data_IF_925566694362
#
_entry.id   IF_925566694362
#
_cell.length_a   1.000
_cell.length_b   1.000
_cell.length_c   1.000
_cell.angle_alpha   90.00
_cell.angle_beta   90.00
_cell.angle_gamma   90.00
#
_symmetry.space_group_name_H-M   'P 1'
#
loop_
_entity.id
_entity.type
_entity.pdbx_description
1 polymer ?
#
# COMPACT_ATOMS: atom_id res chain seq x y z
N UNK A 1 26.46 -45.05 -40.00
CA UNK A 1 27.42 -43.30 -40.24
C UNK A 1 26.19 -42.56 -39.24
N UNK A 2 26.17 -42.48 -37.99
CA UNK A 2 25.42 -41.79 -37.13
C UNK A 2 25.91 -40.52 -37.10
N UNK A 3 24.29 -39.70 -37.07
CA UNK A 3 24.27 -38.80 -36.78
C UNK A 3 23.96 -38.61 -34.98
N UNK A 4 24.78 -37.23 -34.71
CA UNK A 4 25.19 -37.07 -33.13
C UNK A 4 24.53 -35.39 -33.54
N UNK A 5 23.64 -34.99 -33.14
CA UNK A 5 23.01 -33.28 -32.69
C UNK A 5 22.71 -33.58 -31.31
N UNK A 6 23.46 -33.76 -30.37
CA UNK A 6 23.11 -33.40 -28.93
C UNK A 6 22.09 -31.89 -28.29
N UNK A 7 21.31 -32.49 -27.89
CA UNK A 7 20.15 -31.80 -27.31
C UNK A 7 20.87 -31.12 -26.04
N UNK A 8 21.54 -30.69 -25.47
CA UNK A 8 22.01 -30.13 -24.61
C UNK A 8 21.09 -29.66 -23.45
N UNK A 9 20.18 -30.35 -22.66
CA UNK A 9 19.38 -30.09 -21.68
C UNK A 9 20.43 -28.93 -20.61
N UNK A 10 19.61 -28.08 -20.64
CA UNK A 10 19.92 -27.08 -19.25
C UNK A 10 19.38 -27.54 -18.22
N UNK A 11 20.23 -28.34 -17.41
CA UNK A 11 20.13 -28.61 -16.15
C UNK A 11 21.03 -27.92 -15.44
N UNK A 12 20.43 -26.59 -14.88
CA UNK A 12 21.03 -25.93 -13.78
C UNK A 12 19.95 -24.57 -13.51
N UNK A 13 19.42 -25.45 -12.44
CA UNK A 13 18.97 -24.33 -11.65
C UNK A 13 19.64 -24.28 -10.02
N UNK A 14 20.52 -23.27 -10.43
CA UNK A 14 21.77 -23.02 -9.00
C UNK A 14 21.06 -21.51 -8.50
N UNK A 15 21.12 -21.60 -7.49
CA UNK A 15 20.36 -19.97 -6.47
C UNK A 15 21.35 -18.74 -6.94
N UNK A 16 22.59 -19.01 -8.37
CA UNK A 16 22.72 -17.47 -8.99
C UNK A 16 21.74 -17.19 -10.14
N UNK A 17 21.11 -18.34 -10.54
CA UNK A 17 20.03 -17.34 -11.42
C UNK A 17 18.98 -16.82 -11.07
N UNK A 18 18.19 -16.80 -9.91
CA UNK A 18 17.32 -15.55 -9.12
C UNK A 18 18.50 -14.51 -9.01
N UNK A 19 19.09 -14.17 -9.29
CA UNK A 19 20.21 -12.89 -9.16
C UNK A 19 19.73 -12.10 -10.22
N UNK A 20 19.55 -12.58 -11.60
CA UNK A 20 19.12 -12.00 -12.57
C UNK A 20 17.93 -11.24 -12.83
N UNK A 21 16.85 -12.06 -11.82
CA UNK A 21 15.54 -11.45 -12.02
C UNK A 21 15.39 -10.05 -10.74
N UNK A 22 16.51 -9.87 -9.67
CA UNK A 22 16.59 -8.89 -8.94
C UNK A 22 17.39 -7.98 -9.95
N UNK A 23 18.06 -7.98 -10.78
CA UNK A 23 18.98 -6.90 -11.46
C UNK A 23 18.17 -6.08 -12.82
N UNK A 24 17.56 -6.70 -13.47
CA UNK A 24 16.21 -6.18 -14.32
C UNK A 24 14.91 -5.26 -13.37
N UNK A 25 14.82 -5.61 -12.24
CA UNK A 25 13.52 -5.46 -11.59
C UNK A 25 13.74 -3.93 -10.98
N UNK A 26 15.31 -3.51 -10.20
CA UNK A 26 15.63 -3.09 -9.49
C UNK A 26 15.97 -1.14 -9.08
N UNK A 27 15.59 -0.78 -10.64
CA UNK A 27 16.25 0.77 -10.33
C UNK A 27 15.26 1.62 -11.20
N UNK A 28 14.56 0.89 -12.06
CA UNK A 28 13.85 2.19 -13.01
C UNK A 28 12.20 1.52 -12.82
N UNK A 29 11.75 0.00 -12.56
CA UNK A 29 10.28 -0.11 -12.27
C UNK A 29 10.15 0.33 -10.73
N UNK A 30 10.56 -0.09 -9.58
CA UNK A 30 10.62 0.71 -8.27
C UNK A 30 10.21 1.74 -8.40
N UNK A 31 11.24 3.17 -8.68
CA UNK A 31 11.18 4.09 -8.89
C UNK A 31 9.77 4.91 -10.03
N UNK A 32 9.08 4.08 -10.42
CA UNK A 32 8.41 4.15 -11.13
C UNK A 32 7.01 3.58 -10.53
N UNK A 33 6.81 2.23 -9.81
CA UNK A 33 6.12 1.96 -8.96
C UNK A 33 5.25 2.66 -8.24
N UNK A 34 6.45 3.24 -7.32
CA UNK A 34 6.16 4.15 -6.34
C UNK A 34 6.02 5.33 -6.62
N UNK A 35 6.39 6.06 -7.44
CA UNK A 35 5.81 7.50 -8.20
C UNK A 35 4.15 7.25 -8.70
N UNK A 36 3.78 6.57 -9.24
CA UNK A 36 2.82 5.84 -9.89
C UNK A 36 1.51 5.45 -8.54
N UNK A 37 2.20 5.52 -7.14
CA UNK A 37 0.72 5.60 -5.98
C UNK A 37 0.63 6.51 -5.69
N UNK A 38 0.85 7.72 -6.40
CA UNK A 38 0.70 9.23 -6.00
C UNK A 38 -0.73 9.31 -7.32
N UNK A 39 -0.55 8.65 -8.39
CA UNK A 39 -1.16 9.50 -9.52
C UNK A 39 -2.13 8.95 -10.55
N UNK A 40 -3.13 7.67 -9.94
CA UNK A 40 -4.37 7.46 -10.27
C UNK A 40 -5.22 6.93 -9.29
N UNK A 41 -6.27 8.25 -9.35
CA UNK A 41 -7.96 7.21 -8.40
C UNK A 41 -8.87 7.79 -9.71
N UNK A 42 -9.25 6.96 -10.58
CA UNK A 42 -10.72 6.99 -10.89
C UNK A 42 -12.10 6.02 -10.66
N UNK A 43 -13.42 6.84 -10.16
CA UNK A 43 -14.42 6.06 -9.85
C UNK A 43 -14.58 5.01 -9.10
N UNK A 44 -16.11 4.92 -8.27
CA UNK A 44 -17.15 5.94 -8.78
C UNK A 44 -17.92 5.81 -7.40
N UNK A 45 -19.26 6.82 -7.90
CA UNK A 45 -20.33 6.90 -6.97
C UNK A 45 -20.99 6.23 -6.18
N UNK A 46 -21.71 6.34 -5.15
CA UNK A 46 -22.99 6.61 -4.73
C UNK A 46 -22.82 4.51 -4.54
N UNK A 47 -22.39 4.52 -3.00
CA UNK A 47 -22.53 3.44 -2.38
C UNK A 47 -23.65 3.87 -0.79
N UNK A 48 -24.83 3.41 -1.01
CA UNK A 48 -26.04 3.57 0.01
C UNK A 48 -25.31 2.89 1.22
N UNK A 49 -24.97 4.21 2.15
CA UNK A 49 -24.17 3.97 3.31
C UNK A 49 -25.59 2.69 4.38
N UNK A 50 -25.32 1.62 4.07
CA UNK A 50 -25.58 0.70 5.36
C UNK A 50 -24.79 1.38 6.72
N UNK A 51 -25.40 1.09 7.60
CA UNK A 51 -25.23 2.07 8.93
C UNK A 51 -24.03 0.35 9.06
N UNK A 52 -22.98 0.75 9.92
CA UNK A 52 -21.61 0.33 10.27
C UNK A 52 -22.19 -0.91 11.24
N UNK A 53 -22.00 -2.10 10.93
CA UNK A 53 -22.17 -3.14 11.67
C UNK A 53 -21.61 -3.14 13.12
N UNK A 54 -20.67 -2.17 13.47
CA UNK A 54 -19.89 -2.09 14.51
C UNK A 54 -19.02 -0.64 14.96
N UNK A 55 -19.10 -0.04 16.20
CA UNK A 55 -18.49 1.19 15.86
C UNK A 55 -16.66 1.02 15.58
N UNK A 56 -16.24 -0.33 15.63
CA UNK A 56 -15.08 -0.32 15.00
C UNK A 56 -14.88 0.01 13.46
N UNK A 57 -15.81 -1.36 12.79
CA UNK A 57 -16.13 -0.78 11.17
C UNK A 57 -16.81 1.01 10.99
N UNK A 58 -17.16 1.35 11.98
CA UNK A 58 -17.46 3.04 11.86
C UNK A 58 -16.74 3.45 12.19
N UNK A 59 -16.00 3.62 13.13
CA UNK A 59 -14.24 3.86 13.07
C UNK A 59 -13.83 3.83 11.80
N UNK A 60 -13.33 2.93 11.41
CA UNK A 60 -12.39 2.49 10.31
C UNK A 60 -13.07 3.15 8.96
N UNK A 61 -14.49 3.33 8.51
CA UNK A 61 -15.43 3.85 7.72
C UNK A 61 -14.93 5.59 7.57
N UNK A 62 -15.16 5.79 9.12
CA UNK A 62 -15.12 7.45 9.40
C UNK A 62 -13.94 7.81 9.05
N UNK A 63 -12.95 7.18 9.48
CA UNK A 63 -11.44 7.33 8.95
C UNK A 63 -10.81 7.60 7.90
N UNK A 64 -11.86 6.90 6.51
CA UNK A 64 -11.39 6.69 5.51
C UNK A 64 -10.20 5.31 5.45
N UNK A 65 -9.78 4.76 6.19
CA UNK A 65 -9.51 3.19 6.10
C UNK A 65 -9.59 2.38 5.28
N UNK A 66 -11.14 2.37 5.23
CA UNK A 66 -11.28 1.10 4.20
C UNK A 66 -11.09 1.71 3.03
N UNK A 67 -11.40 3.54 2.84
CA UNK A 67 -11.14 3.74 1.37
C UNK A 67 -9.60 3.66 0.76
N UNK A 68 -8.12 4.03 1.73
CA UNK A 68 -7.45 3.97 1.37
C UNK A 68 -6.66 2.55 1.21
N UNK A 69 -7.48 1.30 1.85
CA UNK A 69 -6.64 -0.05 1.92
C UNK A 69 -7.48 -0.41 0.30
N UNK A 70 -8.83 0.17 -0.40
CA UNK A 70 -9.13 0.17 -1.27
C UNK A 70 -8.62 0.41 -2.40
N UNK A 71 -8.04 1.66 -2.64
CA UNK A 71 -6.80 2.58 -3.21
C UNK A 71 -5.45 2.10 -3.42
N UNK A 72 -4.98 0.86 -2.18
CA UNK A 72 -3.50 0.56 -2.18
C UNK A 72 -3.83 -0.48 -2.93
N UNK A 73 -5.22 -1.33 -3.08
CA UNK A 73 -5.26 -2.64 -4.19
C UNK A 73 -5.48 -2.38 -5.40
N UNK A 74 -6.05 -1.49 -5.35
CA UNK A 74 -6.17 -0.34 -7.18
C UNK A 74 -5.32 -0.43 -7.51
N UNK A 75 -4.17 0.59 -7.20
CA UNK A 75 -3.20 0.89 -7.17
C UNK A 75 -1.45 -0.58 -7.65
N UNK A 76 -1.78 -1.25 -7.02
CA UNK A 76 -1.06 -2.44 -7.03
C UNK A 76 -1.36 -3.17 -8.33
N UNK A 77 -2.77 -3.32 -8.35
CA UNK A 77 -3.16 -3.71 -9.76
C UNK A 77 -2.79 -3.42 -11.05
N UNK A 78 -3.15 -2.32 -10.78
CA UNK A 78 -3.07 -1.12 -12.00
C UNK A 78 -1.45 -1.70 -12.88
N UNK A 79 -0.26 -1.14 -11.38
CA UNK A 79 1.56 -1.40 -11.62
C UNK A 79 1.50 -2.77 -12.00
N UNK A 80 0.89 -3.53 -11.47
CA UNK A 80 1.16 -4.90 -12.14
C UNK A 80 1.28 -5.26 -13.76
N UNK A 81 -0.48 -4.47 -13.69
CA UNK A 81 -0.45 -4.83 -15.31
C UNK A 81 0.28 -4.12 -16.11
N UNK A 82 0.97 -2.93 -15.78
CA UNK A 82 1.81 -2.35 -16.44
C UNK A 82 3.22 -2.58 -16.67
N UNK A 83 3.89 -3.16 -16.01
CA UNK A 83 5.45 -3.66 -15.48
C UNK A 83 5.63 -4.68 -16.39
N UNK A 84 4.79 -5.53 -17.10
CA UNK A 84 4.76 -7.16 -17.66
C UNK A 84 5.38 -6.98 -19.34
N UNK A 85 5.63 -6.46 -19.80
CA UNK A 85 6.26 -6.46 -21.39
C UNK A 85 6.94 -7.17 -21.52
N UNK A 86 7.46 -8.99 -22.05
CA UNK A 86 8.58 -9.17 -22.34
C UNK A 86 8.50 -10.97 -21.45
N UNK A 87 7.71 -10.74 -19.96
CA UNK A 87 7.26 -12.21 -19.74
C UNK A 87 6.35 -13.20 -20.02
N UNK A 88 7.17 -14.26 -20.91
CA UNK A 88 5.94 -15.25 -20.87
C UNK A 88 6.18 -16.01 -20.15
N UNK A 89 5.15 -16.53 -18.77
CA UNK A 89 4.39 -16.88 -17.67
C UNK A 89 3.95 -17.52 -18.29
N UNK A 90 4.40 -19.19 -18.08
CA UNK A 90 3.55 -20.07 -18.92
C UNK A 90 1.94 -20.06 -17.94
N UNK A 91 2.09 -19.32 -17.21
CA UNK A 91 0.61 -19.23 -16.57
C UNK A 91 -0.13 -18.25 -16.34
N UNK A 92 -0.20 -16.91 -17.38
CA UNK A 92 -0.88 -15.74 -17.64
C UNK A 92 -2.28 -15.95 -16.48
N UNK A 93 -3.07 -17.42 -16.42
CA UNK A 93 -4.42 -17.33 -15.62
C UNK A 93 -3.64 -17.03 -14.15
N UNK A 94 -2.77 -18.24 -13.72
CA UNK A 94 -2.27 -18.19 -12.49
C UNK A 94 -2.10 -16.39 -11.39
N UNK A 95 -1.31 -15.38 -12.41
CA UNK A 95 -0.85 -14.46 -11.89
C UNK A 95 -2.12 -13.62 -11.63
N UNK A 96 -3.32 -13.69 -12.40
CA UNK A 96 -4.60 -13.44 -12.58
C UNK A 96 -5.16 -13.58 -10.99
N UNK A 97 -5.26 -14.94 -11.46
CA UNK A 97 -6.03 -15.99 -9.61
C UNK A 97 -5.21 -15.01 -8.51
N UNK A 98 -4.08 -15.54 -8.15
CA UNK A 98 -3.12 -14.39 -7.47
C UNK A 98 -3.06 -13.09 -6.85
N UNK A 99 -3.60 -12.51 -8.11
CA UNK A 99 -3.81 -11.13 -8.27
C UNK A 99 -5.49 -10.60 -7.76
N UNK A 100 -6.35 -11.73 -8.32
CA UNK A 100 -7.77 -11.53 -7.77
C UNK A 100 -8.04 -11.70 -5.69
N UNK A 101 -6.97 -12.96 -5.25
CA UNK A 101 -7.01 -12.79 -3.66
C UNK A 101 -6.14 -11.73 -3.68
N UNK A 102 -5.03 -11.13 -3.83
CA UNK A 102 -4.37 -10.23 -3.29
C UNK A 102 -5.50 -8.90 -3.14
N UNK A 103 -6.15 -9.05 -3.92
CA UNK A 103 -7.06 -8.02 -3.68
C UNK A 103 -8.44 -7.88 -3.36
N UNK A 104 -8.47 -9.15 -2.71
CA UNK A 104 -9.84 -9.69 -2.11
C UNK A 104 -10.43 -8.48 -1.12
N UNK A 105 -11.19 -7.91 -1.28
CA UNK A 105 -11.92 -6.55 -0.33
C UNK A 105 -11.78 -7.12 0.39
N UNK A 106 -13.34 -7.89 1.06
CA UNK A 106 -13.36 -8.59 2.23
C UNK A 106 -12.63 -9.28 2.71
N UNK A 107 -11.88 -10.16 2.43
CA UNK A 107 -10.82 -10.62 2.52
C UNK A 107 -9.67 -9.77 4.14
N UNK A 108 -9.07 -8.69 2.71
CA UNK A 108 -8.83 -7.36 3.35
C UNK A 108 -9.07 -6.68 4.75
N UNK A 109 -10.03 -6.23 4.18
CA UNK A 109 -10.98 -5.63 5.29
C UNK A 109 -11.10 -6.30 6.28
N UNK A 110 -11.54 -7.69 6.48
CA UNK A 110 -11.36 -8.61 7.76
C UNK A 110 -10.16 -8.72 8.54
N UNK A 111 -9.08 -8.58 7.74
CA UNK A 111 -7.64 -8.83 8.19
C UNK A 111 -7.33 -7.35 8.89
N UNK A 112 -7.73 -6.31 8.38
CA UNK A 112 -7.42 -4.87 8.84
C UNK A 112 -8.20 -4.83 10.64
N UNK A 113 -9.53 -5.19 10.26
CA UNK A 113 -10.28 -4.96 11.75
C UNK A 113 -9.66 -5.79 12.40
N UNK A 114 -9.75 -7.06 12.38
CA UNK A 114 -8.77 -7.98 12.96
C UNK A 114 -8.18 -7.78 13.75
N UNK A 115 -6.75 -6.96 13.47
CA UNK A 115 -5.55 -6.25 13.88
C UNK A 115 -5.79 -5.28 14.62
N UNK A 116 -6.98 -4.41 14.15
CA UNK A 116 -7.46 -2.92 14.97
C UNK A 116 -8.06 -3.36 15.91
N UNK A 117 -9.01 -4.18 16.06
CA UNK A 117 -9.67 -4.81 17.41
C UNK A 117 -8.64 -4.85 18.09
N UNK A 118 -7.95 -5.77 18.05
CA UNK A 118 -6.98 -6.65 19.11
C UNK A 118 -6.10 -5.49 19.80
N UNK A 119 -6.05 -4.11 19.11
CA UNK A 119 -5.09 -2.89 19.57
C UNK A 119 -6.17 -1.87 20.53
N UNK A 120 -7.66 -2.01 20.16
CA UNK A 120 -8.03 -0.61 20.83
C UNK A 120 -9.58 -1.19 20.90
N UNK A 121 -9.41 -0.67 22.59
CA UNK A 121 -10.44 -0.65 23.55
C UNK A 121 -12.06 -0.11 22.99
N UNK A 122 -13.13 -0.53 23.45
CA UNK A 122 -13.98 0.34 23.01
C UNK A 122 -14.75 1.82 23.29
N UNK A 123 -13.60 2.36 25.01
CA UNK A 123 -13.88 3.66 24.76
C UNK A 123 -12.93 4.22 24.03
N UNK A 124 -11.66 3.86 23.44
CA UNK A 124 -10.63 4.22 22.75
C UNK A 124 -11.73 4.93 21.11
N UNK A 125 -12.43 4.26 21.42
CA UNK A 125 -12.79 3.65 19.59
C UNK A 125 -13.99 4.98 19.65
N UNK A 126 -14.72 4.83 20.64
CA UNK A 126 -15.72 6.21 20.90
C UNK A 126 -15.28 7.02 21.17
N UNK A 127 -14.58 7.44 21.72
CA UNK A 127 -13.40 8.87 21.83
C UNK A 127 -13.08 9.18 20.14
N UNK A 128 -12.90 8.53 19.13
CA UNK A 128 -12.03 8.32 17.95
C UNK A 128 -13.69 8.55 17.51
N UNK A 129 -14.12 7.95 17.69
CA UNK A 129 -15.55 7.98 16.82
C UNK A 129 -16.37 9.73 16.86
N UNK A 130 -16.36 9.97 18.73
CA UNK A 130 -17.10 11.30 18.75
C UNK A 130 -15.91 12.52 18.21
N UNK A 131 -14.77 12.42 18.21
CA UNK A 131 -13.96 13.10 17.25
C UNK A 131 -14.38 13.50 15.53
N UNK A 132 -14.64 11.66 15.27
CA UNK A 132 -14.73 11.95 13.87
C UNK A 132 -15.92 12.29 13.16
N UNK A 133 -17.16 12.48 14.46
CA UNK A 133 -18.30 13.24 14.20
C UNK A 133 -18.14 14.72 13.89
N UNK A 134 -17.01 15.05 14.85
CA UNK A 134 -16.76 16.43 15.03
C UNK A 134 -16.84 17.37 13.80
N UNK A 135 -17.84 18.65 13.46
CA UNK A 135 -18.01 19.54 12.66
C UNK A 135 -16.90 19.50 12.31
N UNK A 136 -15.61 20.00 12.25
CA UNK A 136 -14.34 19.73 12.14
C UNK A 136 -13.64 18.72 11.27
N UNK A 137 -13.89 17.32 11.86
CA UNK A 137 -13.59 16.15 11.00
C UNK A 137 -14.10 16.13 9.51
N UNK A 138 -16.07 16.44 9.97
CA UNK A 138 -16.59 15.97 8.31
C UNK A 138 -15.99 17.36 7.64
N UNK A 139 -15.40 18.19 7.72
CA UNK A 139 -14.41 19.23 6.84
C UNK A 139 -13.18 18.75 6.54
N UNK A 140 -12.77 18.30 7.27
CA UNK A 140 -11.42 17.37 6.88
C UNK A 140 -11.86 16.40 5.82
N UNK A 141 -12.82 15.88 5.82
CA UNK A 141 -12.93 14.58 5.53
C UNK A 141 -13.22 14.72 3.74
N UNK A 142 -14.26 15.96 3.99
CA UNK A 142 -14.57 16.29 2.62
C UNK A 142 -13.52 16.67 1.77
N UNK A 143 -12.26 17.49 2.21
CA UNK A 143 -11.38 17.72 1.69
C UNK A 143 -10.59 16.48 0.89
N UNK A 144 -10.58 15.65 2.19
CA UNK A 144 -9.68 14.16 1.98
C UNK A 144 -10.17 13.63 0.42
N UNK A 145 -11.33 13.42 0.77
CA UNK A 145 -12.57 12.75 -0.16
C UNK A 145 -12.39 13.42 -1.66
N UNK A 146 -12.23 14.60 -1.54
CA UNK A 146 -12.05 15.78 -2.98
C UNK A 146 -10.70 15.55 -3.41
N UNK A 147 -10.00 15.18 -2.89
CA UNK A 147 -8.34 14.94 -3.46
C UNK A 147 -8.67 13.62 -4.42
N UNK A 148 -9.24 12.62 -3.68
CA UNK A 148 -9.63 11.09 -4.74
C UNK A 148 -10.15 11.08 -5.40
N UNK A 149 -11.14 12.53 -5.98
CA UNK A 149 -11.78 12.33 -7.36
C UNK A 149 -10.59 12.44 -8.41
N UNK A 150 -11.19 12.51 -9.68
CA UNK A 150 -10.27 12.65 -11.11
C UNK A 150 -10.04 13.87 -11.27
N UNK A 151 -10.83 14.56 -10.74
CA UNK A 151 -10.51 16.51 -10.54
C UNK A 151 -9.41 16.88 -9.62
N UNK A 152 -10.12 16.33 -8.36
CA UNK A 152 -9.08 16.44 -7.18
C UNK A 152 -7.64 16.05 -7.65
N UNK A 153 -7.54 14.89 -8.12
CA UNK A 153 -6.06 14.83 -8.88
C UNK A 153 -5.60 15.26 -9.38
N UNK A 154 -6.37 15.95 -10.27
CA UNK A 154 -5.77 16.54 -11.36
C UNK A 154 -5.36 17.94 -11.40
N UNK A 155 -5.94 18.34 -10.34
CA UNK A 155 -5.84 19.85 -9.98
C UNK A 155 -4.48 19.71 -8.74
N UNK A 156 -4.36 18.31 -8.22
CA UNK A 156 -3.14 18.46 -7.04
C UNK A 156 -1.65 17.92 -8.38
N UNK A 157 -1.77 17.17 -9.04
CA UNK A 157 -0.43 17.26 -9.70
C UNK A 157 -0.56 18.96 -10.59
N UNK A 158 -1.30 19.67 -10.84
CA UNK A 158 -1.37 21.15 -11.55
C UNK A 158 -0.53 21.46 -10.48
N UNK A 159 -0.92 21.21 -9.04
CA UNK A 159 -0.39 22.11 -7.91
C UNK A 159 1.11 21.62 -7.71
N UNK A 160 1.56 20.52 -7.38
CA UNK A 160 2.98 19.53 -7.24
C UNK A 160 3.66 20.33 -8.39
N UNK A 161 3.38 20.81 -9.62
CA UNK A 161 4.19 21.61 -10.77
C UNK A 161 4.48 22.86 -10.57
N UNK A 162 3.70 23.66 -9.42
CA UNK A 162 3.80 24.88 -9.58
C UNK A 162 4.44 25.57 -8.65
N UNK A 163 5.09 26.43 -8.38
CA UNK A 163 6.03 27.03 -7.74
C UNK A 163 5.08 27.55 -6.41
N UNK A 164 3.79 27.18 -5.98
CA UNK A 164 3.09 27.47 -4.70
C UNK A 164 3.46 26.67 -3.51
N UNK A 165 4.00 25.32 -4.09
CA UNK A 165 4.42 23.83 -2.57
C UNK A 165 5.87 25.44 -2.03
N UNK A 166 6.55 25.82 -3.03
CA UNK A 166 8.17 26.65 -2.59
C UNK A 166 7.70 27.42 -1.90
N UNK A 167 6.60 28.38 -2.62
CA UNK A 167 5.91 29.74 -1.35
C UNK A 167 4.78 29.34 -0.22
N UNK A 168 4.53 28.73 0.01
CA UNK A 168 3.84 28.21 0.82
C UNK A 168 4.23 28.93 2.72
N UNK A 169 3.43 29.84 2.81
CA UNK A 169 3.32 30.50 4.09
C UNK A 169 4.30 29.60 5.02
N UNK A 170 5.31 30.26 5.70
CA UNK A 170 6.38 29.21 6.60
C UNK A 170 5.94 28.62 7.78
N UNK A 171 4.25 29.34 8.20
CA UNK A 171 3.56 28.57 9.72
C UNK A 171 3.02 27.59 8.93
N UNK A 172 2.04 27.56 7.67
CA UNK A 172 1.34 26.45 7.15
C UNK A 172 2.28 24.98 7.07
N UNK A 173 3.41 25.53 6.25
CA UNK A 173 4.76 24.70 5.71
C UNK A 173 4.73 23.49 7.29
N UNK A 174 5.14 24.11 8.31
CA UNK A 174 4.84 23.80 9.64
C UNK A 174 3.87 23.15 10.32
N UNK A 175 2.90 23.46 9.67
CA UNK A 175 1.59 22.83 9.77
C UNK A 175 1.69 21.14 8.70
N UNK A 176 1.65 21.36 8.08
CA UNK A 176 1.78 20.21 7.02
C UNK A 176 3.32 19.31 7.53
N UNK A 177 4.40 19.55 8.01
CA UNK A 177 5.09 19.10 7.97
C UNK A 177 4.80 18.32 9.63
N UNK A 178 3.91 18.70 10.47
CA UNK A 178 3.64 18.06 11.93
C UNK A 178 2.15 17.03 11.53
N UNK A 179 1.73 17.50 10.43
CA UNK A 179 0.77 16.62 10.31
C UNK A 179 1.46 15.08 9.70
N UNK A 180 2.31 15.39 9.02
CA UNK A 180 3.49 14.10 8.21
C UNK A 180 4.17 13.38 9.41
N UNK A 181 4.46 14.48 10.40
CA UNK A 181 5.20 13.67 11.24
C UNK A 181 4.41 12.48 12.14
N UNK A 182 2.99 13.36 12.50
CA UNK A 182 2.12 12.10 13.02
C UNK A 182 1.63 11.14 12.32
N UNK A 183 1.26 11.43 11.19
CA UNK A 183 0.52 10.60 10.53
C UNK A 183 1.60 9.54 9.74
N UNK A 184 2.99 10.13 9.91
CA UNK A 184 4.28 9.30 8.94
C UNK A 184 3.64 8.75 7.80
N UNK A 185 2.87 9.12 7.03
CA UNK A 185 1.82 8.94 5.58
C UNK A 185 3.73 8.28 4.71
N UNK A 186 4.63 9.24 4.53
CA UNK A 186 5.56 8.05 3.38
C UNK A 186 6.59 7.12 4.02
N UNK A 187 6.43 6.84 5.67
CA UNK A 187 7.46 5.87 5.76
C UNK A 187 6.04 4.41 5.90
N UNK A 188 4.83 4.79 6.03
CA UNK A 188 3.62 3.87 6.46
C UNK A 188 3.60 3.26 4.77
N UNK A 189 3.51 4.31 3.92
CA UNK A 189 3.14 3.43 2.60
C UNK A 189 4.31 2.81 2.32
N UNK A 190 5.78 3.07 2.25
CA UNK A 190 7.27 2.49 2.16
C UNK A 190 7.43 1.17 3.11
N UNK A 191 6.71 1.17 4.14
CA UNK A 191 6.87 -0.43 5.01
C UNK A 191 5.73 -1.38 4.62
N UNK A 192 4.52 -0.58 4.51
CA UNK A 192 2.88 -1.70 3.47
C UNK A 192 4.14 -2.28 2.21
N UNK A 193 4.55 -1.46 1.24
CA UNK A 193 5.28 -1.59 -0.25
C UNK A 193 5.91 -2.91 0.43
N UNK A 194 6.92 -2.71 1.47
CA UNK A 194 8.18 -3.86 1.82
C UNK A 194 7.56 -5.15 2.23
N UNK A 195 6.26 -4.74 3.16
CA UNK A 195 5.68 -6.09 3.89
C UNK A 195 4.63 -6.79 2.84
N UNK A 196 4.50 -6.43 1.23
CA UNK A 196 3.96 -6.92 -0.07
C UNK A 196 5.35 -7.63 -0.45
N UNK A 197 6.58 -7.12 -0.58
CA UNK A 197 7.80 -7.42 -1.43
C UNK A 197 8.01 -8.83 -0.49
N UNK A 198 7.95 -8.84 0.69
CA UNK A 198 8.13 -9.14 1.92
C UNK A 198 7.47 -10.30 1.87
N UNK A 199 6.38 -10.41 2.19
CA UNK A 199 5.33 -11.81 1.83
C UNK A 199 5.53 -12.79 0.67
N UNK A 200 5.76 -11.65 -0.03
CA UNK A 200 6.11 -12.94 -1.79
C UNK A 200 7.04 -13.39 -1.67
N UNK A 201 8.34 -12.52 -1.34
CA UNK A 201 9.91 -13.54 -1.46
C UNK A 201 9.56 -15.03 -0.41
N UNK A 202 9.11 -14.36 1.03
CA UNK A 202 9.23 -15.24 2.04
C UNK A 202 8.85 -16.61 1.27
N UNK A 203 7.12 -16.47 0.95
CA UNK A 203 6.55 -17.63 0.52
C UNK A 203 7.35 -18.53 -0.57
N UNK A 204 7.72 -17.51 -1.78
CA UNK A 204 8.75 -18.44 -2.78
C UNK A 204 10.39 -19.30 -2.12
N UNK A 205 10.36 -18.23 -1.12
CA UNK A 205 12.15 -19.01 -0.65
C UNK A 205 11.29 -19.86 0.20
N UNK A 206 10.59 -20.09 0.70
CA UNK A 206 9.85 -21.32 2.01
C UNK A 206 9.08 -22.61 0.72
N UNK A 207 8.78 -22.41 0.16
CA UNK A 207 8.02 -23.34 -0.96
C UNK A 207 9.26 -24.05 -1.72
N UNK A 208 10.29 -23.24 -2.03
CA UNK A 208 11.42 -23.75 -2.65
C UNK A 208 12.34 -24.09 -1.85
N UNK A 209 12.10 -24.72 -0.57
CA UNK A 209 13.00 -25.73 -0.01
C UNK A 209 13.92 -24.45 0.79
N UNK A 210 13.78 -22.97 1.29
CA UNK A 210 14.86 -22.10 1.95
C UNK A 210 14.44 -22.87 2.96
N UNK A 211 15.52 -22.55 3.74
CA UNK A 211 15.72 -22.67 5.93
C UNK A 211 15.31 -21.31 6.17
N UNK A 212 15.01 -20.90 7.49
CA UNK A 212 14.87 -19.65 8.36
C UNK A 212 15.52 -18.71 7.96
N UNK A 213 16.80 -19.44 7.65
CA UNK A 213 17.70 -18.52 7.78
C UNK A 213 18.24 -18.13 6.32
N UNK A 214 18.28 -18.63 5.62
CA UNK A 214 18.39 -18.33 4.01
C UNK A 214 16.58 -17.29 3.52
N UNK A 215 15.11 -17.58 4.14
CA UNK A 215 14.53 -16.55 4.48
C UNK A 215 14.76 -15.29 4.90
N UNK A 216 15.71 -14.99 5.98
CA UNK A 216 15.76 -14.01 6.80
C UNK A 216 16.71 -13.15 6.01
N UNK A 217 17.88 -13.89 5.43
CA UNK A 217 18.24 -13.43 4.57
C UNK A 217 18.39 -12.71 3.21
N UNK A 218 17.25 -13.02 2.54
CA UNK A 218 16.37 -12.79 1.16
C UNK A 218 15.92 -11.27 1.91
N UNK A 219 15.15 -11.35 3.05
CA UNK A 219 14.27 -10.31 3.77
C UNK A 219 15.20 -9.18 4.15
N UNK A 220 16.30 -9.19 4.45
CA UNK A 220 17.80 -8.34 4.58
C UNK A 220 17.92 -7.90 3.57
N UNK A 221 17.81 -8.27 2.34
CA UNK A 221 18.09 -7.59 0.88
C UNK A 221 17.35 -6.88 0.39
N UNK A 222 16.42 -6.84 1.07
CA UNK A 222 15.16 -5.95 0.31
C UNK A 222 15.70 -4.29 0.42
N UNK A 223 15.33 -3.47 -0.70
CA UNK A 223 15.88 -1.99 -0.74
C UNK A 223 15.27 -1.60 0.22
N UNK A 224 15.74 -0.72 1.40
CA UNK A 224 15.10 0.34 1.58
C UNK A 224 14.68 1.90 0.94
N UNK A 225 13.37 2.38 1.10
CA UNK A 225 13.47 3.17 -0.05
C UNK A 225 13.38 4.56 0.65
N UNK A 226 14.23 5.34 -0.36
CA UNK A 226 14.45 6.91 0.10
C UNK A 226 13.27 7.22 0.55
N UNK A 227 12.64 7.75 1.56
CA UNK A 227 11.97 8.15 2.09
C UNK A 227 11.74 9.60 2.03
N UNK A 228 13.07 10.17 1.86
CA UNK A 228 12.62 12.04 1.98
C UNK A 228 11.72 12.54 0.63
N UNK A 229 12.10 11.73 -0.52
CA UNK A 229 11.50 12.72 -1.64
C UNK A 229 9.44 11.92 -1.36
N UNK A 230 9.41 10.93 -0.88
CA UNK A 230 7.81 10.70 -0.75
C UNK A 230 7.44 11.40 0.63
N UNK A 231 8.34 11.76 1.62
CA UNK A 231 7.93 12.68 2.55
C UNK A 231 7.15 14.46 2.16
N UNK A 232 8.57 14.45 0.94
CA UNK A 232 8.26 16.20 0.10
C UNK A 232 7.12 16.22 -0.58
N UNK A 233 6.24 15.18 -0.94
CA UNK A 233 5.35 14.98 -1.86
C UNK A 233 4.10 14.52 -0.85
N UNK A 234 4.08 14.13 0.45
CA UNK A 234 3.17 13.99 1.28
C UNK A 234 2.82 15.43 2.29
N UNK A 235 4.00 16.36 2.01
CA UNK A 235 4.37 17.74 2.15
C UNK A 235 2.87 18.57 1.51
N UNK A 236 3.44 18.18 0.14
CA UNK A 236 2.62 19.28 -0.85
C UNK A 236 1.19 18.66 -1.09
N UNK A 237 1.18 17.06 -1.13
CA UNK A 237 0.00 17.28 -0.62
C UNK A 237 -0.78 17.51 0.29
N UNK A 238 -0.46 17.43 1.80
CA UNK A 238 -1.30 18.17 3.28
C UNK A 238 -1.49 19.59 2.76
N UNK A 239 -0.25 20.55 1.92
CA UNK A 239 -0.62 21.84 1.47
C UNK A 239 -2.24 22.23 0.37
N UNK A 240 -2.10 20.95 -0.30
CA UNK A 240 -2.70 20.89 -1.89
C UNK A 240 -4.44 20.51 -0.79
N UNK A 241 -3.90 19.44 0.20
CA UNK A 241 -5.89 18.69 0.78
C UNK A 241 -6.28 19.90 1.77
N UNK A 242 -5.51 20.36 2.43
CA UNK A 242 -5.92 21.23 3.53
C UNK A 242 -6.00 23.02 3.36
N UNK A 243 -5.58 23.09 2.04
CA UNK A 243 -5.49 24.40 1.50
C UNK A 243 -6.55 25.33 1.75
N UNK A 244 -7.87 24.98 2.04
CA UNK A 244 -8.69 25.53 2.51
C UNK A 244 -9.54 25.33 4.30
N UNK A 245 -8.32 24.91 4.57
CA UNK A 245 -8.87 24.96 6.54
C UNK A 245 -7.72 26.10 7.02
N UNK A 246 -8.49 26.45 8.18
CA UNK A 246 -7.63 27.56 8.64
C UNK A 246 -6.47 26.94 9.29
N UNK A 247 -5.41 27.70 10.20
CA UNK A 247 -4.20 27.25 10.58
C UNK A 247 -4.73 26.60 12.21
N UNK A 248 -5.61 27.41 12.85
CA UNK A 248 -6.30 26.82 14.51
C UNK A 248 -7.27 25.21 13.70
N UNK A 249 -7.68 25.61 12.47
CA UNK A 249 -8.22 24.11 12.26
C UNK A 249 -7.46 23.26 12.32
N UNK A 250 -6.32 23.37 11.67
CA UNK A 250 -4.62 22.18 10.63
C UNK A 250 -4.58 22.15 12.77
N UNK A 251 -4.69 22.75 13.43
CA UNK A 251 -4.11 22.65 14.96
C UNK A 251 -4.60 22.01 15.44
N UNK A 252 -6.17 22.11 15.47
CA UNK A 252 -7.05 21.02 16.56
C UNK A 252 -6.77 20.09 15.49
N UNK A 253 -6.86 19.37 14.36
CA UNK A 253 -6.40 18.36 13.84
C UNK A 253 -5.17 17.52 14.41
N UNK A 254 -4.18 18.34 14.49
CA UNK A 254 -3.09 17.68 14.89
C UNK A 254 -3.05 17.24 16.29
N UNK A 255 -3.95 18.44 17.20
CA UNK A 255 -4.11 17.51 18.48
C UNK A 255 -4.75 16.85 18.69
N UNK A 256 -6.08 16.24 18.12
CA UNK A 256 -6.26 14.95 17.58
C UNK A 256 -5.62 13.93 17.38
N UNK A 257 -4.63 14.29 16.55
CA UNK A 257 -3.75 12.88 16.06
C UNK A 257 -3.08 12.61 17.17
N UNK A 258 -2.58 13.88 18.24
CA UNK A 258 -1.47 13.75 19.32
C UNK A 258 -2.44 13.13 20.49
N UNK A 259 -3.77 13.15 20.05
CA UNK A 259 -4.34 12.17 21.10
C UNK A 259 -4.24 11.36 21.68
N UNK A 260 -3.96 10.33 23.07
CA UNK A 260 -4.03 9.28 23.44
C UNK A 260 -4.70 8.36 22.40
N UNK A 261 -6.17 8.25 22.14
CA UNK A 261 -6.87 7.71 21.24
C UNK A 261 -6.97 7.69 20.13
N UNK A 262 -6.25 8.71 19.61
CA UNK A 262 -6.28 9.05 18.14
C UNK A 262 -4.97 8.60 17.65
N UNK A 263 -4.14 8.70 18.36
CA UNK A 263 -2.51 7.98 18.36
C UNK A 263 -2.44 6.57 18.33
N UNK A 264 -2.98 5.73 18.92
CA UNK A 264 -3.58 4.61 19.33
C UNK A 264 -3.98 3.84 18.06
N UNK A 265 -5.05 4.77 17.64
CA UNK A 265 -6.25 4.26 16.78
C UNK A 265 -5.28 4.06 15.32
N UNK A 266 -4.80 5.18 14.95
CA UNK A 266 -3.99 5.73 13.82
C UNK A 266 -2.72 4.36 13.18
N UNK A 267 -1.96 4.03 14.75
CA UNK A 267 -0.65 3.16 14.79
C UNK A 267 -1.43 1.59 14.73
N UNK A 268 -2.68 1.59 15.21
CA UNK A 268 -3.37 0.28 14.77
C UNK A 268 -4.08 -0.13 13.35
N UNK A 269 -4.75 1.16 12.94
CA UNK A 269 -4.94 1.47 11.71
C UNK A 269 -3.72 0.51 10.47
N UNK A 270 -2.39 1.74 10.72
CA UNK A 270 -1.48 1.39 10.20
C UNK A 270 -0.83 -0.36 9.96
N UNK A 271 -0.49 -0.63 11.43
CA UNK A 271 -0.17 -1.93 11.59
C UNK A 271 -1.16 -3.17 10.88
N UNK A 272 -2.46 -2.68 11.13
CA UNK A 272 -3.45 -3.39 10.22
C UNK A 272 -3.62 -3.82 8.84
N UNK A 273 -2.92 -2.50 8.48
CA UNK A 273 -3.03 -2.82 6.68
C UNK A 273 -1.76 -3.19 6.20
N UNK A 274 -0.21 -2.81 6.93
CA UNK A 274 0.66 -3.79 7.00
C UNK A 274 0.45 -5.24 7.01
N UNK A 275 -0.28 -5.57 8.04
CA UNK A 275 -0.65 -7.38 7.91
C UNK A 275 -1.86 -7.88 7.33
N UNK A 276 -2.78 -6.95 6.82
CA UNK A 276 -2.99 -7.41 5.59
C UNK A 276 -2.85 -7.55 4.45
N UNK A 277 -1.66 -6.64 4.05
CA UNK A 277 -1.14 -6.66 2.60
C UNK A 277 -0.17 -7.48 2.75
N UNK A 278 0.18 -7.88 3.58
CA UNK A 278 1.79 -9.43 3.86
C UNK A 278 0.81 -10.04 3.87
N UNK A 279 -0.41 -10.56 4.36
CA UNK A 279 -0.54 -12.13 4.29
C UNK A 279 -1.98 -12.63 2.93
N UNK A 280 -2.04 -11.02 2.39
CA UNK A 280 -2.74 -11.13 1.35
C UNK A 280 -1.57 -11.83 0.47
N UNK A 281 -0.08 -10.78 0.26
CA UNK A 281 1.21 -10.53 -0.72
C UNK A 281 1.32 -12.66 -0.30
N UNK A 282 1.60 -13.28 1.02
CA UNK A 282 1.82 -14.64 0.99
C UNK A 282 0.71 -15.56 0.58
N UNK A 283 -0.81 -15.45 0.57
CA UNK A 283 -1.67 -16.25 -0.11
C UNK A 283 -1.47 -16.51 -1.86
N UNK A 284 -1.06 -15.07 -1.96
CA UNK A 284 -0.20 -15.01 -3.66
C UNK A 284 0.23 -15.45 -3.97
N UNK A 285 1.57 -15.58 -2.77
CA UNK A 285 2.91 -16.39 -3.51
C UNK A 285 2.80 -17.52 -3.85
N UNK A 286 1.70 -17.99 -2.58
CA UNK A 286 1.53 -19.90 -2.38
C UNK A 286 0.66 -20.03 -3.86
N UNK A 287 -0.01 -19.09 -4.26
CA UNK A 287 -0.76 -19.92 -5.27
C UNK A 287 0.20 -19.54 -6.66
N UNK A 288 0.76 -18.84 -6.91
CA UNK A 288 1.76 -18.38 -8.19
C UNK A 288 2.92 -19.58 -7.89
N UNK A 289 3.40 -20.01 -6.72
CA UNK A 289 3.80 -20.94 -6.90
C UNK A 289 3.26 -22.65 -7.31
N UNK A 290 2.21 -22.84 -6.22
CA UNK A 290 1.58 -24.12 -7.20
C UNK A 290 1.19 -23.67 -8.39
N UNK A 291 0.87 -23.01 -9.24
CA UNK A 291 0.33 -22.89 -10.62
C UNK A 291 1.99 -23.04 -11.41
N UNK A 292 2.90 -22.64 -11.02
CA UNK A 292 4.15 -22.46 -11.53
C UNK A 292 4.63 -23.96 -11.60
N UNK A 293 4.37 -24.90 -10.81
CA UNK A 293 4.85 -26.27 -10.26
C UNK A 293 3.86 -27.28 -10.74
N UNK A 294 1.96 -26.80 -11.33
CA UNK A 294 1.80 -27.76 -11.98
C UNK A 294 1.92 -27.31 -13.32
N UNK A 295 2.41 -26.16 -14.03
CA UNK A 295 2.62 -26.07 -15.51
C UNK A 295 4.18 -26.90 -15.90
N UNK A 296 4.61 -27.13 -14.85
CA UNK A 296 6.07 -28.02 -14.88
C UNK A 296 6.16 -29.45 -15.25
N UNK A 297 4.70 -29.78 -14.52
CA UNK A 297 4.74 -31.23 -14.06
C UNK A 297 3.82 -31.71 -15.51
N UNK A 298 2.94 -30.65 -16.17
CA UNK A 298 1.98 -31.27 -17.43
C UNK A 298 3.09 -30.76 -18.96
N UNK A 299 3.93 -30.33 -18.30
CA UNK A 299 5.04 -30.16 -19.64
C UNK A 299 6.40 -31.29 -19.70
N UNK A 300 6.09 -32.11 -19.04
CA UNK A 300 6.69 -33.76 -18.39
C UNK A 300 6.19 -34.75 -19.30
#
# INVERSE_FOLDING_TARGET
MGSTVGLNVVTDFSPRSTNHWLAACNKKCMRRAVCAFVSFLAASTLFVWGEPASPLQRALALSGAYDLLSQISAGLKQGLQLEMPGYDFPARVSTTQAFAEFSNQPKLRRGLEFMVAARVTPDELSAVIQWLDSPLAQKIRKHETQLATVEGMAAMQKFATTSQVDAAPANRAKLCQAIEDEFQLASNVADISLSILAGLERTMAEKSGATPAQVAEIASQLPIPDKEPMRKDTIALCLFTYRNLSDEEIQQYIAHLRSPSGRKFMQAVWIGMRGAFMRAAMDAGERIYESVRKAKLNSQ
#
